data_IF_816975731654
#
_entry.id   IF_816975731654
#
_cell.length_a   1.000
_cell.length_b   1.000
_cell.length_c   1.000
_cell.angle_alpha   90.00
_cell.angle_beta   90.00
_cell.angle_gamma   90.00
#
_symmetry.space_group_name_H-M   'P 1'
#
loop_
_entity.id
_entity.type
_entity.pdbx_description
1 polymer ?
#
# COMPACT_ATOMS: atom_id res chain seq x y z
N UNK A 1 -22.75 36.89 1.70
CA UNK A 1 -22.96 35.82 2.32
C UNK A 1 -21.98 34.78 2.02
N UNK A 2 -20.76 34.89 3.10
CA UNK A 2 -19.34 33.79 2.65
C UNK A 2 -20.01 32.63 2.36
N UNK A 3 -19.40 31.89 0.95
CA UNK A 3 -20.26 30.77 0.94
C UNK A 3 -19.22 29.74 2.19
N UNK A 4 -20.39 28.68 2.46
CA UNK A 4 -20.10 27.73 3.43
C UNK A 4 -18.57 26.74 2.52
N UNK A 5 -17.39 26.57 3.33
CA UNK A 5 -16.16 25.66 2.97
C UNK A 5 -16.57 24.18 2.91
N UNK A 6 -16.20 23.79 1.45
CA UNK A 6 -16.73 22.34 0.89
C UNK A 6 -16.27 21.33 2.01
N UNK A 7 -17.16 20.52 2.37
CA UNK A 7 -16.49 19.47 3.75
C UNK A 7 -15.94 18.22 3.03
N UNK A 8 -15.14 17.84 2.81
CA UNK A 8 -15.02 16.87 2.50
C UNK A 8 -14.34 15.85 3.65
N UNK A 9 -14.73 14.61 3.83
CA UNK A 9 -14.43 13.28 4.96
C UNK A 9 -13.69 12.07 4.40
N UNK A 10 -12.50 12.25 4.72
CA UNK A 10 -11.77 11.41 4.88
C UNK A 10 -11.67 10.32 5.25
N UNK A 11 -12.19 9.12 5.15
CA UNK A 11 -12.55 7.58 5.76
C UNK A 11 -11.00 6.40 5.67
N UNK A 12 -10.41 6.44 6.10
CA UNK A 12 -9.32 5.18 6.37
C UNK A 12 -9.20 4.62 7.40
N UNK A 13 -8.75 3.84 7.77
CA UNK A 13 -8.73 2.71 8.74
C UNK A 13 -7.16 1.87 9.40
N UNK A 14 -5.74 1.85 7.67
CA UNK A 14 -4.98 1.61 7.70
C UNK A 14 -3.79 2.51 7.87
N UNK A 15 -2.80 1.81 8.06
CA UNK A 15 -1.17 2.33 7.55
C UNK A 15 -0.86 2.86 6.41
N UNK A 16 -1.25 1.71 5.10
CA UNK A 16 -0.85 2.33 3.85
C UNK A 16 -2.07 3.66 3.46
N UNK A 17 -3.17 3.26 3.85
CA UNK A 17 -3.87 4.64 3.42
C UNK A 17 -3.99 5.66 4.08
N UNK A 18 -3.51 5.97 5.62
CA UNK A 18 -2.80 6.97 6.34
C UNK A 18 -1.57 7.59 5.12
N UNK A 19 -0.70 7.09 4.62
CA UNK A 19 0.74 7.22 4.08
C UNK A 19 -0.19 7.94 3.03
N UNK A 20 -0.63 7.37 2.23
CA UNK A 20 -1.40 7.28 0.92
C UNK A 20 -2.06 8.89 0.57
N UNK A 21 -2.91 9.13 2.15
CA UNK A 21 -3.81 10.48 1.86
C UNK A 21 -3.30 11.25 2.73
N UNK A 22 -2.17 10.95 2.96
CA UNK A 22 -1.31 12.29 4.41
C UNK A 22 -1.14 13.69 3.88
N UNK A 23 -0.51 13.41 1.80
CA UNK A 23 -0.32 14.65 1.42
C UNK A 23 -1.68 14.46 1.02
N UNK A 24 -2.52 14.17 0.35
CA UNK A 24 -4.24 14.66 -0.52
C UNK A 24 -4.42 15.37 1.18
N UNK A 25 -4.92 14.86 2.32
CA UNK A 25 -4.89 15.93 3.21
C UNK A 25 -4.47 16.95 3.27
N UNK A 26 -3.04 17.51 3.11
CA UNK A 26 -2.36 18.87 3.11
C UNK A 26 -2.66 19.81 2.04
N UNK A 27 -2.79 19.15 1.17
CA UNK A 27 -3.21 20.02 0.05
C UNK A 27 -4.67 20.07 0.32
N UNK A 28 -5.87 19.59 0.85
CA UNK A 28 -6.96 19.93 0.85
C UNK A 28 -7.07 21.08 1.99
N UNK A 29 -6.41 20.90 3.13
CA UNK A 29 -5.92 21.64 4.51
C UNK A 29 -5.17 23.24 3.84
N UNK A 30 -4.85 22.93 2.69
CA UNK A 30 -4.13 24.21 1.99
C UNK A 30 -4.87 25.50 1.28
N UNK A 31 -6.44 25.15 1.42
CA UNK A 31 -7.85 25.41 0.31
C UNK A 31 -8.01 26.01 1.45
N UNK A 32 -7.95 27.62 1.11
CA UNK A 32 -9.47 28.24 2.06
C UNK A 32 -11.02 27.74 1.76
N UNK A 33 -10.87 27.15 1.10
CA UNK A 33 -12.77 26.64 -0.04
C UNK A 33 -12.86 25.29 0.52
N UNK A 34 -11.68 24.53 1.03
CA UNK A 34 -12.08 23.35 1.63
C UNK A 34 -12.07 23.32 3.12
N UNK A 35 -12.90 22.52 4.08
CA UNK A 35 -12.66 22.15 5.24
C UNK A 35 -13.17 19.93 4.93
N UNK A 36 -11.61 19.95 5.10
CA UNK A 36 -11.31 18.39 5.55
C UNK A 36 -11.55 17.95 6.70
N UNK A 37 -11.99 16.63 6.77
CA UNK A 37 -12.43 16.12 8.37
C UNK A 37 -11.73 14.88 8.06
N UNK A 38 -10.74 14.14 9.14
CA UNK A 38 -10.77 13.00 8.90
C UNK A 38 -11.19 12.18 10.04
N UNK A 39 -11.71 10.94 9.57
CA UNK A 39 -12.67 9.92 9.96
C UNK A 39 -11.59 8.60 10.30
N UNK A 40 -10.61 8.30 11.15
CA UNK A 40 -10.60 6.76 11.29
C UNK A 40 -10.95 6.02 11.76
N UNK A 41 -10.92 4.64 11.09
CA UNK A 41 -11.50 3.09 11.42
C UNK A 41 -10.81 2.44 12.80
N UNK A 42 -9.49 2.94 13.05
CA UNK A 42 -8.63 2.69 14.17
C UNK A 42 -8.74 0.88 13.84
N UNK A 43 -8.37 0.44 12.97
CA UNK A 43 -8.16 -0.80 12.47
C UNK A 43 -6.90 -1.57 13.44
N UNK A 44 -5.91 -0.80 13.58
CA UNK A 44 -4.46 -1.54 13.69
C UNK A 44 -3.80 -0.15 14.38
N UNK A 45 -4.28 0.16 15.70
CA UNK A 45 -3.65 1.50 16.74
C UNK A 45 -2.30 1.90 16.47
N UNK A 46 -1.98 0.74 16.96
CA UNK A 46 -0.30 1.30 17.07
C UNK A 46 0.46 1.40 15.48
N UNK A 47 0.18 0.92 14.29
CA UNK A 47 0.86 0.88 13.21
C UNK A 47 0.04 2.48 12.22
N UNK A 48 -1.04 2.38 12.69
CA UNK A 48 -1.65 3.32 12.07
C UNK A 48 -1.15 4.93 13.00
N UNK A 49 -1.30 5.16 14.29
CA UNK A 49 -0.56 6.20 14.99
C UNK A 49 0.82 6.55 14.60
N UNK A 50 1.30 5.47 14.19
CA UNK A 50 3.26 5.61 13.65
C UNK A 50 2.75 6.27 12.29
N UNK A 51 2.03 6.27 11.62
CA UNK A 51 1.75 7.08 9.86
C UNK A 51 1.34 8.07 10.46
N UNK A 52 0.15 8.28 11.15
CA UNK A 52 -0.61 9.48 11.71
C UNK A 52 0.48 10.54 12.57
N UNK A 53 1.36 10.07 13.67
CA UNK A 53 2.48 10.90 13.88
C UNK A 53 3.54 11.43 12.80
N UNK A 54 3.82 10.71 12.07
CA UNK A 54 4.90 11.22 10.74
C UNK A 54 4.40 12.41 9.61
N UNK A 55 2.93 12.59 9.88
CA UNK A 55 2.27 13.43 8.92
C UNK A 55 1.93 14.41 9.92
N UNK A 56 1.74 14.22 11.25
CA UNK A 56 1.16 15.23 12.14
C UNK A 56 -0.05 15.35 11.58
N UNK A 57 -1.15 14.26 11.28
CA UNK A 57 -1.95 14.12 11.04
C UNK A 57 -2.92 13.78 12.29
N UNK A 58 -3.66 14.68 12.66
CA UNK A 58 -5.12 14.41 14.05
C UNK A 58 -6.11 14.25 13.18
N UNK A 59 -6.83 12.89 14.08
CA UNK A 59 -8.08 12.68 13.35
C UNK A 59 -9.11 13.79 14.05
N UNK A 60 -10.51 13.66 13.38
CA UNK A 60 -11.50 14.46 14.00
C UNK A 60 -12.52 13.46 14.72
N UNK A 61 -12.16 12.18 13.95
CA UNK A 61 -13.17 10.93 14.78
C UNK A 61 -12.02 9.68 14.62
N UNK A 62 -12.66 8.58 15.89
CA UNK A 62 -12.02 7.73 15.19
C UNK A 62 -13.83 7.26 15.53
N UNK A 63 -13.65 5.58 15.20
CA UNK A 63 -14.62 4.75 14.71
C UNK A 63 -14.13 3.84 15.88
N UNK A 64 -13.00 3.31 16.37
CA UNK A 64 -12.42 2.43 17.46
C UNK A 64 -12.94 0.86 17.20
N UNK A 65 -12.84 0.71 15.63
CA UNK A 65 -13.25 -0.81 15.36
C UNK A 65 -12.40 -1.92 15.66
N UNK A 66 -11.28 -1.71 16.11
CA UNK A 66 -10.24 -2.82 16.47
C UNK A 66 -10.75 -3.54 17.91
N UNK A 67 -10.54 -4.97 17.50
CA UNK A 67 -11.33 -6.36 18.38
C UNK A 67 -10.51 -7.14 17.99
N UNK A 68 -10.17 -7.71 19.33
CA UNK A 68 -9.38 -9.33 18.62
C UNK A 68 -9.89 -10.27 17.80
N UNK A 69 -8.99 -10.73 16.87
CA UNK A 69 -10.08 -11.54 16.18
C UNK A 69 -10.97 -11.48 14.95
N UNK A 70 -11.01 -10.24 14.88
CA UNK A 70 -12.35 -9.51 13.95
C UNK A 70 -12.54 -10.48 12.47
N UNK A 71 -13.98 -10.44 12.40
CA UNK A 71 -14.08 -10.99 11.18
C UNK A 71 -14.44 -9.93 10.04
N UNK A 72 -14.84 -10.11 8.56
CA UNK A 72 -14.96 -9.00 7.63
C UNK A 72 -16.43 -8.21 8.03
N UNK A 73 -17.83 -9.11 8.43
CA UNK A 73 -18.68 -9.30 8.92
C UNK A 73 -18.85 -7.79 10.11
N UNK A 74 -17.75 -8.32 10.91
CA UNK A 74 -17.57 -7.45 12.23
C UNK A 74 -17.45 -6.21 11.79
N UNK A 75 -15.91 -5.65 11.16
CA UNK A 75 -15.69 -4.74 10.67
C UNK A 75 -16.92 -3.99 9.77
N UNK A 76 -17.45 -4.11 8.95
CA UNK A 76 -18.46 -4.11 8.11
C UNK A 76 -19.52 -3.29 8.85
N UNK A 77 -20.18 -3.92 9.80
CA UNK A 77 -21.30 -3.97 10.44
C UNK A 77 -20.69 -2.53 11.66
N UNK A 78 -19.45 -2.36 12.22
CA UNK A 78 -19.10 -1.39 13.43
C UNK A 78 -18.63 0.14 12.40
N UNK A 79 -18.12 -0.21 11.17
CA UNK A 79 -17.85 1.03 10.66
C UNK A 79 -19.09 1.57 10.06
N UNK A 80 -19.89 1.21 9.24
CA UNK A 80 -21.34 1.55 9.41
C UNK A 80 -22.61 2.01 9.96
N UNK A 81 -22.07 1.29 11.32
CA UNK A 81 -22.74 1.06 12.35
C UNK A 81 -22.13 3.14 13.05
N UNK A 82 -20.94 2.46 12.95
CA UNK A 82 -20.07 4.05 14.29
C UNK A 82 -20.21 5.44 12.93
N UNK A 83 -20.14 5.11 11.70
CA UNK A 83 -19.69 6.39 10.85
C UNK A 83 -21.39 7.22 10.59
N UNK A 84 -22.78 6.23 10.97
CA UNK A 84 -23.74 7.10 10.24
C UNK A 84 -23.68 8.40 11.23
N UNK A 85 -23.83 8.57 12.93
CA UNK A 85 -23.69 9.60 13.39
C UNK A 85 -22.75 10.44 12.66
N UNK A 86 -21.40 10.11 12.64
CA UNK A 86 -20.29 11.37 11.89
C UNK A 86 -20.79 12.12 10.65
N UNK A 87 -21.45 10.76 9.60
CA UNK A 87 -21.99 11.85 8.86
C UNK A 87 -23.34 12.86 8.78
N UNK A 88 -24.06 12.05 10.01
CA UNK A 88 -25.38 13.17 10.23
C UNK A 88 -24.54 14.38 10.99
N UNK A 89 -23.69 14.60 11.71
CA UNK A 89 -23.09 15.29 12.41
C UNK A 89 -22.22 16.65 11.48
N UNK A 90 -21.66 15.97 10.49
CA UNK A 90 -20.70 16.78 10.17
C UNK A 90 -21.64 16.96 8.51
N UNK A 91 -22.77 16.53 7.81
CA UNK A 91 -22.71 16.82 6.88
C UNK A 91 -22.03 17.01 5.80
N UNK A 92 -20.74 16.17 5.45
CA UNK A 92 -19.86 16.07 4.27
C UNK A 92 -20.40 16.21 3.10
N UNK A 93 -19.90 17.11 2.33
CA UNK A 93 -20.59 17.02 1.07
C UNK A 93 -19.49 16.16 -0.38
N UNK A 94 -18.58 15.86 0.05
CA UNK A 94 -17.95 15.10 -0.27
C UNK A 94 -17.31 13.53 0.53
N UNK A 95 -17.40 12.73 0.51
CA UNK A 95 -16.45 11.41 0.80
C UNK A 95 -15.43 10.42 0.43
N UNK A 96 -14.39 11.20 0.59
CA UNK A 96 -12.66 10.62 0.27
C UNK A 96 -12.32 9.34 0.60
N UNK A 97 -12.00 8.12 -0.20
CA UNK A 97 -12.04 6.58 0.34
C UNK A 97 -10.70 6.39 -0.24
N UNK A 98 -9.55 5.75 0.23
CA UNK A 98 -8.58 4.90 -0.41
C UNK A 98 -8.24 3.71 -0.32
N UNK A 99 -8.26 2.79 -1.80
CA UNK A 99 -7.89 1.56 -1.94
C UNK A 99 -9.27 0.43 -2.05
N UNK A 100 -8.60 -0.17 -1.02
CA UNK A 100 -9.46 -1.46 -1.24
C UNK A 100 -9.88 -2.30 0.08
N UNK A 101 -10.05 -2.12 1.70
CA UNK A 101 -9.88 -1.99 2.22
C UNK A 101 -11.54 -2.50 2.69
N UNK A 102 -11.55 -3.05 3.70
CA UNK A 102 -13.02 -2.72 4.11
C UNK A 102 -13.82 -1.75 4.98
N UNK A 103 -12.86 -1.11 5.25
CA UNK A 103 -12.99 0.56 5.75
C UNK A 103 -13.30 1.36 4.83
N UNK A 104 -12.45 1.20 3.44
CA UNK A 104 -12.91 1.84 2.46
C UNK A 104 -13.90 1.67 1.52
N UNK A 105 -14.43 0.28 1.57
CA UNK A 105 -15.75 -0.01 1.32
C UNK A 105 -16.95 0.33 2.10
N UNK A 106 -16.94 0.06 3.43
CA UNK A 106 -18.10 0.23 4.29
C UNK A 106 -17.76 2.31 4.22
N UNK A 107 -17.10 2.74 4.41
CA UNK A 107 -17.25 4.05 4.36
C UNK A 107 -17.96 4.74 2.29
N UNK A 108 -17.50 4.37 1.65
CA UNK A 108 -18.26 3.84 0.71
C UNK A 108 -19.76 3.95 0.43
N UNK A 109 -20.21 2.63 1.34
CA UNK A 109 -21.23 2.21 1.08
C UNK A 109 -22.10 2.94 2.16
N UNK A 110 -21.84 3.56 3.30
CA UNK A 110 -22.31 4.75 4.34
C UNK A 110 -22.28 6.15 3.27
N UNK A 111 -21.81 6.25 2.38
CA UNK A 111 -21.93 7.85 1.56
C UNK A 111 -22.65 7.51 0.51
N UNK A 112 -22.80 5.93 0.15
CA UNK A 112 -23.98 6.26 -1.04
C UNK A 112 -25.90 5.58 0.09
N UNK A 113 -25.66 5.39 1.33
CA UNK A 113 -26.63 5.17 1.86
C UNK A 113 -27.32 7.02 2.32
N UNK A 114 -26.43 7.86 2.48
CA UNK A 114 -26.78 8.94 2.94
C UNK A 114 -26.73 10.01 1.81
N UNK A 115 -26.35 9.54 0.37
CA UNK A 115 -26.64 9.98 -0.70
C UNK A 115 -25.49 11.49 -0.62
N UNK A 116 -24.22 11.06 -0.47
CA UNK A 116 -23.35 11.83 0.15
C UNK A 116 -22.21 11.33 -1.35
N UNK A 117 -21.90 12.10 -2.62
CA UNK A 117 -20.89 11.59 -2.85
C UNK A 117 -19.57 10.88 -2.77
N UNK A 118 -18.84 9.94 -3.39
CA UNK A 118 -17.77 9.14 -2.79
C UNK A 118 -16.64 9.60 -4.06
N UNK A 119 -15.49 9.94 -3.42
CA UNK A 119 -14.24 10.37 -4.21
C UNK A 119 -13.20 8.72 -3.87
N UNK A 120 -13.03 8.33 -5.10
CA UNK A 120 -12.03 6.86 -4.92
C UNK A 120 -10.76 7.15 -4.82
N UNK A 121 -9.97 7.31 -4.48
CA UNK A 121 -8.34 7.34 -4.60
C UNK A 121 -7.91 6.27 -4.61
N UNK A 122 -6.96 5.73 -5.74
CA UNK A 122 -6.47 4.61 -6.34
C UNK A 122 -7.44 3.52 -6.91
N UNK A 123 -8.19 4.35 -7.39
CA UNK A 123 -9.31 3.57 -8.22
C UNK A 123 -8.66 2.74 -9.82
N UNK A 124 -9.33 1.88 -9.83
CA UNK A 124 -9.60 1.21 -11.24
C UNK A 124 -7.86 -0.02 -11.14
N UNK A 125 -7.60 -0.61 -9.91
CA UNK A 125 -6.72 -1.41 -9.86
C UNK A 125 -7.71 -2.89 -9.88
N UNK A 126 -6.95 -4.19 -11.20
CA UNK A 126 -8.02 -5.32 -10.78
C UNK A 126 -6.63 -6.32 -10.89
N UNK A 127 -7.39 -7.67 -10.68
CA UNK A 127 -6.31 -8.86 -10.79
C UNK A 127 -7.40 -9.33 -11.38
N UNK A 128 -8.78 -9.25 -11.71
CA UNK A 128 -9.97 -10.10 -12.36
C UNK A 128 -10.19 -11.33 -11.67
N UNK A 129 -9.64 -11.83 -10.15
CA UNK A 129 -10.28 -12.59 -9.45
C UNK A 129 -10.44 -12.21 -8.25
N UNK A 130 -12.03 -12.46 -7.87
CA UNK A 130 -12.51 -11.79 -7.05
C UNK A 130 -12.34 -12.76 -5.34
N UNK A 131 -11.47 -13.51 -5.75
CA UNK A 131 -10.63 -14.59 -4.28
C UNK A 131 -9.16 -13.85 -4.25
N UNK A 132 -8.62 -13.34 -5.17
CA UNK A 132 -7.39 -13.18 -5.35
C UNK A 132 -6.74 -12.08 -5.56
N UNK A 133 -6.81 -11.00 -4.71
CA UNK A 133 -6.74 -10.58 -3.40
C UNK A 133 -7.61 -10.97 -2.72
N UNK A 134 -8.15 -10.97 -1.72
CA UNK A 134 -9.73 -11.23 -0.65
C UNK A 134 -9.38 -10.95 0.54
N UNK A 135 -10.36 -10.06 0.79
CA UNK A 135 -11.46 -9.44 0.01
C UNK A 135 -11.09 -8.44 -1.24
N UNK A 136 -9.73 -8.29 -0.84
CA UNK A 136 -9.66 -6.52 -2.05
C UNK A 136 -10.26 -6.24 -2.93
N UNK A 137 -9.87 -7.50 -3.99
CA UNK A 137 -10.28 -7.52 -5.18
C UNK A 137 -12.09 -6.80 -5.43
N UNK A 138 -12.89 -7.39 -4.59
CA UNK A 138 -14.12 -7.49 -4.33
C UNK A 138 -14.34 -5.67 -4.02
N UNK A 139 -13.51 -5.70 -3.15
CA UNK A 139 -13.59 -4.10 -1.99
C UNK A 139 -13.64 -2.84 -3.03
N UNK A 140 -12.84 -3.05 -3.95
CA UNK A 140 -12.65 -2.09 -5.25
C UNK A 140 -13.13 -1.68 -6.20
N UNK A 141 -14.03 -3.42 -6.62
CA UNK A 141 -14.85 -3.25 -7.66
C UNK A 141 -15.87 -2.41 -7.69
N UNK A 142 -16.38 -2.90 -6.04
CA UNK A 142 -17.50 -2.06 -5.03
C UNK A 142 -17.66 -0.62 -5.29
N UNK A 143 -16.00 -0.51 -4.78
CA UNK A 143 -16.85 1.04 -4.64
C UNK A 143 -16.12 1.70 -5.55
N UNK A 144 -15.65 0.96 -6.48
CA UNK A 144 -15.60 1.74 -8.28
C UNK A 144 -16.92 2.00 -8.29
N UNK A 145 -17.93 0.92 -8.12
CA UNK A 145 -19.12 1.71 -8.59
C UNK A 145 -20.49 2.35 -7.67
N UNK A 146 -19.97 2.69 -6.46
CA UNK A 146 -20.39 3.48 -5.45
C UNK A 146 -20.00 5.06 -5.47
N UNK A 147 -18.70 5.25 -6.08
CA UNK A 147 -17.98 6.59 -6.48
C UNK A 147 -18.11 7.47 -7.81
N UNK A 148 -18.63 8.76 -7.48
CA UNK A 148 -18.70 10.25 -8.27
C UNK A 148 -17.21 10.39 -9.28
N UNK A 149 -16.25 10.21 -8.22
CA UNK A 149 -14.94 10.71 -8.99
C UNK A 149 -14.03 9.89 -8.87
N UNK A 150 -13.27 9.07 -9.73
CA UNK A 150 -12.11 8.11 -9.49
C UNK A 150 -10.82 8.40 -9.65
N UNK A 151 -10.37 8.46 -8.92
CA UNK A 151 -8.69 8.94 -9.34
C UNK A 151 -7.58 7.74 -9.33
N UNK A 152 -7.53 7.14 -10.79
CA UNK A 152 -6.66 6.19 -11.15
C UNK A 152 -5.25 6.48 -11.23
N UNK A 153 -4.28 5.90 -10.49
CA UNK A 153 -3.11 6.09 -10.64
C UNK A 153 -2.34 5.57 -11.91
N UNK A 154 -2.78 5.55 -12.97
CA UNK A 154 -2.56 5.04 -14.20
C UNK A 154 -3.49 4.70 -15.14
N UNK A 155 -2.84 5.12 -16.54
CA UNK A 155 -3.80 4.42 -17.77
C UNK A 155 -4.48 3.05 -18.14
N UNK A 156 -3.07 2.00 -17.67
CA UNK A 156 -4.28 0.77 -17.45
C UNK A 156 -5.73 0.75 -16.03
N UNK A 157 -5.03 1.26 -15.04
CA UNK A 157 -5.93 1.18 -14.13
C UNK A 157 -7.22 1.85 -14.75
N UNK A 158 -7.12 3.75 -15.47
CA UNK A 158 -8.65 3.86 -16.36
C UNK A 158 -9.07 3.40 -17.18
N UNK A 159 -8.31 2.33 -17.94
CA UNK A 159 -8.86 1.47 -18.84
C UNK A 159 -9.54 0.16 -18.31
N UNK A 160 -9.39 -0.05 -17.32
CA UNK A 160 -10.22 -1.11 -16.32
C UNK A 160 -11.41 -0.57 -15.80
N UNK A 161 -11.50 1.01 -15.46
CA UNK A 161 -12.65 1.36 -15.35
C UNK A 161 -13.23 1.50 -16.41
N UNK A 162 -13.10 2.10 -17.40
CA UNK A 162 -13.61 2.22 -18.72
C UNK A 162 -14.52 0.44 -19.50
N UNK A 163 -13.41 -0.22 -19.39
CA UNK A 163 -13.98 -1.59 -19.59
C UNK A 163 -15.26 -2.27 -18.94
N UNK A 164 -15.33 -1.80 -17.32
CA UNK A 164 -16.95 -1.92 -16.91
C UNK A 164 -17.54 -0.75 -16.95
N UNK A 165 -17.52 0.07 -18.02
CA UNK A 165 -18.57 1.14 -18.40
C UNK A 165 -18.71 2.15 -17.15
N UNK A 166 -17.65 2.79 -16.35
CA UNK A 166 -17.80 3.44 -15.82
C UNK A 166 -17.72 4.62 -16.42
N UNK A 167 -18.66 5.44 -16.40
CA UNK A 167 -18.06 7.11 -17.23
C UNK A 167 -17.03 7.74 -17.34
N UNK A 168 -16.57 8.29 -18.65
CA UNK A 168 -15.16 8.64 -19.04
C UNK A 168 -15.21 10.04 -18.17
N UNK A 169 -16.01 10.72 -17.84
CA UNK A 169 -16.01 12.15 -16.90
C UNK A 169 -15.62 11.84 -15.41
N UNK A 170 -16.03 10.68 -14.70
CA UNK A 170 -15.79 10.53 -13.27
C UNK A 170 -14.23 9.95 -13.30
N UNK A 171 -13.36 9.87 -14.27
CA UNK A 171 -12.08 8.73 -14.46
C UNK A 171 -11.15 10.21 -14.38
N UNK A 172 -10.56 10.24 -13.45
CA UNK A 172 -9.12 11.03 -13.67
C UNK A 172 -7.60 10.14 -13.66
N UNK A 173 -6.91 10.12 -14.33
CA UNK A 173 -5.87 10.18 -14.61
C UNK A 173 -4.42 11.12 -13.40
N UNK A 174 -4.44 10.48 -12.34
CA UNK A 174 -3.49 11.32 -11.54
C UNK A 174 -1.99 10.86 -10.82
N UNK A 175 -1.85 9.72 -10.90
CA UNK A 175 -0.35 9.21 -10.50
C UNK A 175 -0.65 8.86 -9.05
N UNK A 176 -0.20 7.62 -8.41
CA UNK A 176 -0.45 6.79 -6.97
C UNK A 176 0.90 8.23 -6.04
N UNK A 177 -0.73 8.35 -4.87
CA UNK A 177 0.15 9.50 -3.95
C UNK A 177 0.90 8.54 -2.56
N UNK A 178 1.02 7.19 -2.79
CA UNK A 178 2.53 6.80 -2.22
C UNK A 178 3.55 7.21 -3.11
N UNK A 179 3.89 7.83 -3.84
CA UNK A 179 5.21 8.24 -4.80
C UNK A 179 5.47 9.62 -4.03
N UNK A 180 4.26 10.44 -3.78
CA UNK A 180 4.28 11.68 -2.91
C UNK A 180 4.44 11.69 -1.54
N UNK A 181 4.08 10.82 -1.03
CA UNK A 181 4.37 10.60 0.67
C UNK A 181 6.09 9.99 0.58
N UNK A 182 6.34 9.28 -0.31
CA UNK A 182 7.73 8.99 -0.57
C UNK A 182 8.96 10.08 -0.52
N UNK A 183 8.86 10.67 -1.73
CA UNK A 183 9.43 12.11 -1.42
C UNK A 183 9.12 12.92 -0.30
N UNK A 184 8.70 13.16 0.12
CA UNK A 184 7.92 14.05 1.26
C UNK A 184 8.93 13.10 2.37
N UNK A 185 8.89 11.79 2.58
CA UNK A 185 10.19 11.46 3.53
C UNK A 185 11.65 11.07 3.38
N UNK A 186 11.61 10.90 2.21
CA UNK A 186 12.92 10.92 1.28
C UNK A 186 13.99 12.35 1.75
N UNK A 187 13.00 13.65 1.96
CA UNK A 187 13.73 14.96 2.36
C UNK A 187 13.77 15.18 3.50
N UNK A 188 12.94 14.42 4.52
CA UNK A 188 13.05 14.70 5.86
C UNK A 188 13.95 13.82 6.94
N UNK A 189 14.57 12.70 6.07
CA UNK A 189 15.09 11.54 6.99
C UNK A 189 16.70 11.96 6.16
N UNK A 190 17.14 12.61 7.34
CA UNK A 190 18.91 12.81 7.15
C UNK A 190 19.56 12.00 6.59
N UNK A 191 20.51 11.99 5.74
CA UNK A 191 21.26 10.64 5.12
C UNK A 191 22.12 9.49 6.04
N UNK A 192 22.31 10.04 7.33
CA UNK A 192 23.13 9.45 8.53
C UNK A 192 22.32 8.28 9.12
N UNK A 193 21.07 8.29 9.09
CA UNK A 193 20.88 6.87 9.51
C UNK A 193 21.44 5.48 8.51
N UNK A 194 22.41 5.75 8.06
CA UNK A 194 22.82 4.40 7.15
C UNK A 194 23.30 3.50 8.09
N UNK A 195 21.66 2.23 7.61
CA UNK A 195 21.85 1.27 7.95
C UNK A 195 23.38 0.65 8.12
N UNK A 196 23.51 0.23 9.33
CA UNK A 196 25.09 -0.44 9.71
C UNK A 196 25.23 -1.78 8.89
N UNK A 197 25.51 -1.70 7.48
CA UNK A 197 25.83 -2.57 6.82
C UNK A 197 27.38 -3.19 6.93
N UNK A 198 27.63 -2.55 8.04
CA UNK A 198 29.20 -2.80 8.57
C UNK A 198 29.28 -4.91 8.93
N UNK A 199 28.05 -4.86 9.92
CA UNK A 199 27.77 -6.42 9.52
C UNK A 199 27.59 -7.45 8.30
N UNK A 200 27.10 -6.70 7.79
CA UNK A 200 27.01 -7.34 6.31
C UNK A 200 28.15 -7.24 4.86
N UNK A 201 29.10 -6.29 5.68
CA UNK A 201 30.14 -6.12 4.42
C UNK A 201 29.82 -6.33 2.88
N UNK A 202 28.37 -5.75 2.69
CA UNK A 202 28.22 -6.80 1.31
C UNK A 202 29.14 -6.14 0.23
N UNK A 203 29.35 -6.92 -0.67
CA UNK A 203 30.91 -6.76 -1.22
C UNK A 203 29.30 -7.15 -2.46
N UNK A 204 29.61 -6.19 -3.60
CA UNK A 204 28.53 -6.06 -4.89
C UNK A 204 27.29 -5.40 -4.62
N UNK A 205 26.40 -6.73 -5.19
CA UNK A 205 24.87 -6.15 -5.80
C UNK A 205 24.22 -6.00 -4.51
N UNK A 206 23.09 -5.27 -4.29
CA UNK A 206 22.18 -5.69 -2.79
C UNK A 206 20.85 -6.05 -3.10
N UNK A 207 19.86 -6.84 -2.97
CA UNK A 207 18.87 -7.30 -3.13
C UNK A 207 17.74 -7.17 -2.00
N UNK A 208 17.04 -6.27 -1.67
CA UNK A 208 16.02 -6.20 -0.43
C UNK A 208 15.01 -6.78 -0.86
N UNK A 209 14.32 -7.65 0.22
CA UNK A 209 13.50 -8.43 -0.27
C UNK A 209 12.52 -8.04 1.06
N UNK A 210 10.95 -8.07 0.58
CA UNK A 210 10.03 -8.12 1.82
C UNK A 210 8.50 -9.32 1.33
N UNK A 211 8.33 -10.38 2.05
CA UNK A 211 7.09 -10.86 1.96
C UNK A 211 6.21 -11.40 2.69
N UNK A 212 5.32 -10.73 3.09
CA UNK A 212 4.19 -10.91 4.42
C UNK A 212 2.60 -11.57 3.76
N UNK A 213 2.25 -11.42 2.83
CA UNK A 213 1.16 -12.08 2.33
C UNK A 213 0.82 -13.45 2.73
N UNK A 214 -0.22 -13.34 3.02
CA UNK A 214 -1.31 -14.71 3.92
C UNK A 214 -1.11 -15.88 2.86
N UNK A 215 -1.48 -15.49 1.16
CA UNK A 215 -1.60 -16.87 0.61
C UNK A 215 0.16 -17.17 -0.01
N UNK A 216 0.78 -16.61 0.82
CA UNK A 216 2.35 -17.41 0.89
C UNK A 216 2.20 -18.15 2.19
N UNK A 217 1.17 -18.54 3.10
CA UNK A 217 1.91 -19.19 4.38
C UNK A 217 1.50 -20.61 4.14
N UNK A 218 1.04 -20.99 3.00
CA UNK A 218 0.77 -22.36 2.20
C UNK A 218 2.03 -22.80 1.71
N UNK A 219 3.29 -22.43 2.59
CA UNK A 219 4.41 -23.19 2.10
C UNK A 219 4.80 -21.94 0.82
N UNK A 220 4.60 -20.93 0.47
CA UNK A 220 5.28 -20.24 -0.37
C UNK A 220 6.28 -19.54 0.11
N UNK A 221 6.35 -19.22 1.53
CA UNK A 221 7.67 -18.63 2.16
C UNK A 221 8.75 -19.62 2.48
N UNK A 222 8.47 -20.74 2.29
CA UNK A 222 9.83 -22.33 1.79
C UNK A 222 10.04 -22.23 0.47
N UNK A 223 9.26 -21.78 -0.59
CA UNK A 223 9.58 -21.86 -1.76
C UNK A 223 10.40 -20.65 -2.04
N UNK A 224 10.08 -19.39 -1.20
CA UNK A 224 10.81 -18.17 -1.41
C UNK A 224 12.22 -18.16 -0.99
N UNK A 225 12.12 -18.58 0.48
CA UNK A 225 13.52 -19.17 0.85
C UNK A 225 14.47 -19.81 0.09
N UNK A 226 14.28 -20.78 -0.43
CA UNK A 226 14.95 -21.61 -1.65
C UNK A 226 15.30 -20.94 -2.55
N UNK A 227 14.61 -19.94 -3.24
CA UNK A 227 14.76 -19.39 -4.56
C UNK A 227 15.69 -18.07 -3.88
N UNK A 228 15.98 -18.04 -2.85
CA UNK A 228 16.60 -16.71 -2.34
C UNK A 228 18.40 -17.83 -2.16
N UNK A 229 18.04 -18.54 -1.80
CA UNK A 229 19.58 -19.43 -1.69
C UNK A 229 20.18 -19.72 -3.07
N UNK A 230 18.97 -20.12 -4.13
CA UNK A 230 19.61 -20.70 -5.08
C UNK A 230 20.24 -19.00 -6.07
N UNK A 231 19.62 -18.21 -5.37
CA UNK A 231 20.24 -16.61 -5.92
C UNK A 231 21.28 -16.13 -5.38
N UNK A 232 21.62 -16.53 -4.11
CA UNK A 232 23.00 -16.09 -3.59
C UNK A 232 23.61 -17.16 -4.00
N UNK A 233 23.57 -18.45 -4.04
CA UNK A 233 24.44 -18.96 -4.44
C UNK A 233 25.31 -19.39 -5.91
N UNK A 234 24.25 -18.76 -7.03
CA UNK A 234 24.34 -18.57 -8.64
C UNK A 234 25.03 -17.56 -8.70
N UNK A 235 25.17 -16.54 -7.75
CA UNK A 235 25.71 -14.94 -7.86
C UNK A 235 26.46 -14.45 -6.45
N UNK A 236 27.62 -14.53 -7.31
CA UNK A 236 28.85 -14.64 -5.85
C UNK A 236 28.83 -12.88 -5.40
N UNK A 237 28.24 -12.22 -6.11
CA UNK A 237 28.70 -10.40 -6.26
C UNK A 237 27.33 -10.52 -5.89
N UNK A 238 25.99 -11.14 -5.09
CA UNK A 238 24.89 -10.80 -4.39
C UNK A 238 25.21 -10.63 -3.03
N UNK A 239 24.70 -9.97 -2.45
CA UNK A 239 23.90 -9.99 -0.86
C UNK A 239 22.13 -9.62 -0.91
N UNK A 240 21.86 -10.58 -0.30
CA UNK A 240 20.02 -10.64 0.25
C UNK A 240 20.35 -9.85 1.69
N UNK A 241 19.05 -8.89 1.49
CA UNK A 241 18.67 -8.09 2.77
C UNK A 241 17.12 -8.52 2.81
N UNK A 242 16.62 -8.71 3.71
CA UNK A 242 15.62 -9.53 4.08
C UNK A 242 14.72 -8.93 4.89
N UNK A 243 13.65 -8.03 4.61
CA UNK A 243 13.20 -7.81 6.06
C UNK A 243 12.29 -8.81 6.18
N UNK A 244 11.97 -9.39 7.54
CA UNK A 244 11.11 -10.45 7.93
C UNK A 244 9.63 -9.71 8.54
N UNK A 245 8.82 -10.56 8.21
CA UNK A 245 7.47 -9.96 8.80
C UNK A 245 7.44 -10.34 10.45
N UNK A 246 6.85 -10.04 10.87
CA UNK A 246 6.62 -10.47 12.60
C UNK A 246 5.90 -11.87 12.85
N UNK A 247 4.71 -11.70 11.91
CA UNK A 247 4.46 -13.23 12.02
C UNK A 247 4.70 -14.30 12.10
N UNK A 248 4.73 -15.05 13.61
CA UNK A 248 5.90 -16.41 14.18
C UNK A 248 5.77 -17.78 12.63
N UNK A 249 4.48 -17.85 11.98
CA UNK A 249 4.73 -18.67 10.93
C UNK A 249 5.33 -18.15 9.90
N UNK A 250 6.11 -16.81 9.56
CA UNK A 250 6.73 -16.64 8.75
C UNK A 250 8.15 -16.56 8.75
N UNK A 251 8.50 -16.00 9.83
CA UNK A 251 9.82 -15.52 11.36
C UNK A 251 10.30 -16.83 11.19
N UNK A 252 9.68 -17.83 12.03
CA UNK A 252 10.72 -19.32 12.29
C UNK A 252 10.95 -19.80 11.07
N UNK A 253 10.60 -19.92 9.87
CA UNK A 253 10.42 -20.53 8.57
C UNK A 253 11.70 -20.01 7.73
N UNK A 254 11.51 -18.24 7.77
CA UNK A 254 12.71 -17.73 7.55
C UNK A 254 13.92 -17.74 8.18
N UNK A 255 13.97 -17.90 9.52
CA UNK A 255 14.72 -17.73 10.31
C UNK A 255 15.82 -19.56 9.93
N UNK A 256 14.90 -20.44 9.94
CA UNK A 256 15.45 -21.79 9.89
C UNK A 256 15.88 -22.08 9.12
N UNK A 257 15.55 -21.81 7.33
CA UNK A 257 16.41 -21.63 6.31
C UNK A 257 17.21 -21.09 5.87
N UNK A 258 17.48 -19.59 6.21
CA UNK A 258 18.21 -18.40 6.02
C UNK A 258 19.31 -17.80 6.84
N UNK A 259 19.06 -18.41 8.20
CA UNK A 259 19.80 -17.26 9.20
C UNK A 259 21.17 -17.88 9.09
N UNK A 260 22.05 -18.92 8.79
CA UNK A 260 23.20 -19.27 8.48
C UNK A 260 23.68 -18.81 7.09
N UNK A 261 23.02 -18.49 6.06
CA UNK A 261 23.36 -18.21 4.73
C UNK A 261 23.97 -16.38 5.38
N UNK A 262 25.49 -16.65 5.22
CA UNK A 262 26.24 -15.23 5.05
C UNK A 262 25.91 -14.16 4.52
N UNK A 263 25.18 -14.44 3.03
CA UNK A 263 25.08 -13.55 2.03
C UNK A 263 23.73 -13.14 2.56
N UNK A 264 22.59 -13.59 3.02
CA UNK A 264 21.43 -13.16 3.58
C UNK A 264 21.31 -12.56 4.93
N UNK A 265 21.41 -10.97 4.97
CA UNK A 265 20.88 -10.69 5.61
C UNK A 265 19.65 -10.19 6.29
N UNK A 266 19.04 -10.98 7.64
CA UNK A 266 17.84 -11.25 8.29
C UNK A 266 17.95 -9.76 8.88
N UNK A 267 16.44 -8.80 8.64
CA UNK A 267 16.41 -7.82 9.41
C UNK A 267 15.10 -8.08 10.20
N UNK A 268 14.86 -6.90 11.45
CA UNK A 268 13.62 -7.49 11.91
C UNK A 268 12.63 -6.32 11.06
N UNK A 269 11.32 -6.41 11.17
CA UNK A 269 10.49 -5.31 9.99
C UNK A 269 10.96 -3.88 10.08
N UNK A 270 11.18 -3.39 8.43
CA UNK A 270 11.79 -2.28 8.42
C UNK A 270 10.42 -0.89 8.63
N UNK A 271 10.40 0.16 9.61
CA UNK A 271 9.67 0.64 10.03
C UNK A 271 9.39 1.95 8.60
N UNK A 272 8.48 1.29 8.11
CA UNK A 272 8.48 2.00 6.27
C UNK A 272 8.88 3.35 6.49
N UNK A 273 8.45 4.49 7.25
CA UNK A 273 8.66 5.75 7.09
C UNK A 273 9.91 6.33 7.35
N UNK A 274 10.88 5.60 8.55
CA UNK A 274 11.68 5.96 9.02
C UNK A 274 13.07 4.99 8.44
N UNK A 275 12.81 3.94 7.53
CA UNK A 275 14.27 3.34 7.50
C UNK A 275 14.46 3.92 6.11
N UNK A 276 15.53 4.32 5.89
CA UNK A 276 16.61 4.57 4.69
C UNK A 276 16.52 3.62 3.36
N UNK A 277 16.86 2.31 3.60
CA UNK A 277 16.29 1.21 2.47
C UNK A 277 15.08 0.96 1.99
N UNK A 278 13.75 1.77 2.31
CA UNK A 278 12.68 1.63 1.93
C UNK A 278 12.58 2.67 1.22
N UNK A 279 12.97 3.98 1.53
CA UNK A 279 13.01 5.17 0.43
C UNK A 279 13.35 5.00 -0.57
N UNK A 280 15.57 4.66 -0.59
CA UNK A 280 16.19 4.00 -1.91
C UNK A 280 15.59 3.34 -2.56
N UNK A 281 14.73 2.13 -1.83
CA UNK A 281 14.48 0.83 -3.06
C UNK A 281 12.80 1.46 -3.73
N UNK A 282 12.06 2.24 -2.91
CA UNK A 282 10.98 2.95 -3.75
C UNK A 282 10.92 4.29 -4.73
N UNK A 283 12.10 4.54 -4.63
CA UNK A 283 13.21 5.50 -5.94
C UNK A 283 13.36 4.10 -7.16
N UNK A 284 13.77 3.09 -6.88
CA UNK A 284 14.02 2.71 -7.86
C UNK A 284 13.16 1.61 -8.78
N UNK A 285 11.76 0.93 -7.63
CA UNK A 285 10.82 0.49 -8.05
C UNK A 285 9.87 1.50 -8.57
N UNK A 286 10.12 3.11 -8.70
CA UNK A 286 9.14 4.26 -9.67
C UNK A 286 9.69 3.88 -11.00
N UNK A 287 11.36 3.78 -10.88
CA UNK A 287 12.05 4.09 -12.02
C UNK A 287 11.46 2.69 -13.20
N UNK A 288 11.25 1.77 -12.48
CA UNK A 288 10.74 0.39 -13.58
C UNK A 288 9.49 0.43 -13.43
N UNK A 289 8.41 0.68 -12.84
CA UNK A 289 6.82 0.75 -12.83
C UNK A 289 6.40 2.15 -13.91
N UNK A 290 7.42 3.14 -13.88
CA UNK A 290 6.94 4.25 -15.05
C UNK A 290 7.33 3.63 -16.78
N UNK A 291 8.25 2.46 -17.02
CA UNK A 291 8.47 2.15 -18.09
C UNK A 291 7.37 0.68 -18.71
N UNK A 292 7.11 -0.06 -17.78
CA UNK A 292 6.19 -1.17 -18.75
C UNK A 292 5.10 -1.46 -18.29
N UNK A 293 4.17 0.02 -18.32
CA UNK A 293 2.52 0.20 -18.66
C UNK A 293 2.31 -0.34 -20.08
N UNK A 294 2.98 -1.38 -20.75
CA UNK A 294 2.49 -1.32 -21.82
C UNK A 294 2.94 -3.32 -22.58
N UNK A 295 2.35 -4.15 -22.50
CA UNK A 295 2.72 -5.68 -22.34
C UNK A 295 2.82 -6.43 -21.15
N UNK A 296 1.82 -7.11 -20.30
CA UNK A 296 1.41 -8.25 -19.89
C UNK A 296 2.02 -9.96 -21.07
N UNK A 297 2.29 -9.95 -21.96
CA UNK A 297 2.74 -11.16 -22.81
C UNK A 297 4.04 -11.07 -23.10
N UNK A 298 4.68 -12.07 -22.81
CA UNK A 298 6.11 -11.88 -23.05
C UNK A 298 7.20 -10.97 -21.98
N UNK A 299 7.67 -11.58 -20.86
CA UNK A 299 8.24 -11.24 -19.39
C UNK A 299 9.65 -12.13 -19.84
N UNK A 300 10.62 -12.17 -21.48
CA UNK A 300 11.65 -12.15 -21.64
C UNK A 300 12.16 -11.48 -22.18
N UNK A 301 13.54 -10.33 -21.87
CA UNK A 301 14.09 -8.95 -22.30
C UNK A 301 13.38 -7.76 -21.94
N UNK A 302 14.00 -6.12 -21.43
CA UNK A 302 15.29 -5.82 -21.37
C UNK A 302 15.04 -5.59 -19.87
N UNK A 303 16.42 -5.89 -19.41
CA UNK A 303 16.94 -5.34 -18.22
C UNK A 303 17.97 -4.47 -18.66
N UNK A 304 18.34 -3.32 -18.23
CA UNK A 304 19.05 -2.53 -18.01
C UNK A 304 20.96 -2.97 -18.11
N UNK A 305 21.82 -2.23 -19.16
CA UNK A 305 22.87 -3.48 -19.38
C UNK A 305 23.49 -3.48 -17.59
N UNK A 306 23.10 -3.13 -16.44
CA UNK A 306 23.88 -3.09 -15.72
C UNK A 306 22.57 -4.25 -14.21
N UNK A 307 21.66 -4.86 -14.95
CA UNK A 307 21.25 -5.56 -14.29
C UNK A 307 21.05 -6.58 -14.49
N UNK A 308 21.48 -7.55 -13.57
CA UNK A 308 21.14 -9.39 -13.60
C UNK A 308 20.00 -9.69 -13.86
N UNK A 309 19.55 -10.60 -14.86
CA UNK A 309 18.61 -11.08 -15.03
C UNK A 309 18.24 -12.08 -14.12
N UNK A 310 17.69 -12.13 -13.12
CA UNK A 310 17.52 -13.62 -11.99
C UNK A 310 15.89 -13.70 -12.05
N UNK A 311 15.46 -15.15 -12.66
CA UNK A 311 14.99 -15.71 -13.21
C UNK A 311 14.48 -16.91 -11.85
N UNK A 312 13.38 -15.71 -10.71
CA UNK A 312 13.27 -17.15 -9.82
C UNK A 312 11.49 -18.04 -10.41
N UNK A 313 11.99 -18.65 -10.40
CA UNK A 313 10.72 -19.79 -10.72
C UNK A 313 9.84 -19.51 -9.76
N UNK A 314 8.88 -18.87 -9.42
CA UNK A 314 8.10 -19.01 -8.47
C UNK A 314 6.61 -18.90 -9.22
N UNK A 315 5.90 -20.11 -8.29
CA UNK A 315 4.63 -20.27 -9.04
C UNK A 315 3.66 -18.51 -8.48
N UNK A 316 2.90 -18.58 -9.20
CA UNK A 316 2.04 -17.62 -9.92
C UNK A 316 1.43 -16.90 -8.56
N UNK A 317 1.22 -17.56 -7.41
CA UNK A 317 0.46 -17.11 -6.20
C UNK A 317 1.74 -16.85 -5.11
N UNK A 318 2.52 -16.75 -5.09
CA UNK A 318 3.77 -16.45 -4.73
C UNK A 318 4.25 -14.25 -4.60
N UNK A 319 3.53 -14.02 -3.35
CA UNK A 319 4.10 -12.82 -4.25
C UNK A 319 5.29 -12.23 -3.55
N UNK A 320 6.75 -12.47 -4.04
CA UNK A 320 7.62 -11.29 -3.68
C UNK A 320 7.91 -10.16 -4.10
N UNK A 321 8.12 -9.27 -3.13
CA UNK A 321 8.73 -7.82 -3.67
C UNK A 321 10.35 -8.01 -3.29
N UNK A 322 11.24 -7.75 -4.86
CA UNK A 322 12.53 -7.75 -4.44
C UNK A 322 12.78 -6.67 -5.71
N UNK A 323 13.86 -5.62 -4.66
CA UNK A 323 14.36 -4.40 -4.77
C UNK A 323 15.83 -3.98 -5.65
N UNK A 324 16.48 -3.92 -5.99
CA UNK A 324 17.57 -3.50 -6.38
C UNK A 324 18.65 -2.92 -5.84
N UNK A 325 19.38 -2.57 -4.68
CA UNK A 325 20.11 -1.45 -4.46
C UNK A 325 21.33 -1.59 -4.96
N UNK A 326 21.54 -0.03 -5.49
CA UNK A 326 23.12 -0.24 -6.12
C UNK A 326 23.65 1.11 -5.05
#
# INVERSE_FOLDING_TARGET
>A
MSERAFKVLLVFGTRPEAIKLALVLRELQASEQIEPVVCVSAQHDELLDQALDVFSIKPDYSLDVMIYDQSLFHITQVVLERIEPVLKAKRPDLILVQGDANTTFAGALAGYYCKIPVAHVEAGLRTHDKYAPFPEEMNRCLIDRLAELLFAPTKVARQNLLSEGIVKDAIFVTGNTEIDALYFVRDRVPPRERFDFRRASPQGKIVLVTAHRRESFAGGIARICQALRDLVQRNSDVTIVYAVHPNPNVREVVQSELAKQERIVLLDPLDHLRHPLLTRTFHKQEYFMQRRASRIDKVTKEFPADSVKVDLDLHPSNHLKAVYLN
#
